data_IF_982669189501
#
_entry.id   IF_982669189501
#
_cell.length_a   1.000
_cell.length_b   1.000
_cell.length_c   1.000
_cell.angle_alpha   90.00
_cell.angle_beta   90.00
_cell.angle_gamma   90.00
#
_symmetry.space_group_name_H-M   'P 1'
#
loop_
_entity.id
_entity.type
_entity.pdbx_description
1 polymer ?
#
# COMPACT_ATOMS: atom_id res chain seq x y z
N UNK A 1 12.64 -19.48 -44.01
CA UNK A 1 12.56 -17.74 -43.17
C UNK A 1 12.60 -18.49 -41.84
N UNK A 2 13.22 -18.01 -40.39
CA UNK A 2 13.60 -18.22 -39.55
C UNK A 2 13.20 -16.95 -38.64
N UNK A 3 12.40 -17.27 -37.87
CA UNK A 3 12.45 -16.46 -36.86
C UNK A 3 13.28 -16.43 -36.10
N UNK A 4 13.65 -15.19 -35.73
CA UNK A 4 15.24 -14.76 -34.66
C UNK A 4 14.50 -14.28 -33.24
N UNK A 5 14.62 -14.80 -32.32
CA UNK A 5 14.84 -14.58 -30.56
C UNK A 5 14.78 -12.82 -30.61
N UNK A 6 13.74 -12.39 -29.68
CA UNK A 6 13.86 -11.41 -28.91
C UNK A 6 14.49 -11.51 -27.63
N UNK A 7 15.71 -11.70 -27.60
CA UNK A 7 16.17 -11.92 -26.34
C UNK A 7 16.09 -10.50 -25.41
N UNK A 8 15.31 -11.36 -24.39
CA UNK A 8 15.01 -10.38 -23.25
C UNK A 8 16.29 -9.85 -22.75
N UNK A 9 16.65 -8.29 -22.99
CA UNK A 9 17.33 -7.49 -21.97
C UNK A 9 16.92 -6.99 -20.94
N UNK A 10 16.43 -8.09 -19.67
CA UNK A 10 16.00 -7.34 -18.64
C UNK A 10 17.67 -7.52 -17.70
N UNK A 11 18.50 -6.08 -17.78
CA UNK A 11 19.36 -5.92 -16.80
C UNK A 11 19.28 -6.24 -15.83
N UNK A 12 19.61 -6.58 -14.45
CA UNK A 12 19.73 -7.20 -13.30
C UNK A 12 20.80 -5.79 -13.41
N UNK A 13 20.56 -4.39 -12.74
CA UNK A 13 20.92 -3.66 -12.37
C UNK A 13 20.24 -2.91 -10.88
N UNK A 14 20.92 -2.85 -9.47
CA UNK A 14 20.13 -2.71 -8.39
C UNK A 14 19.40 -1.36 -8.11
N UNK A 15 18.36 -1.39 -7.84
CA UNK A 15 17.93 0.13 -7.82
C UNK A 15 18.24 1.18 -6.99
N UNK A 16 19.08 2.10 -7.28
CA UNK A 16 20.35 2.87 -7.05
C UNK A 16 19.03 3.65 -5.95
N UNK A 17 19.38 3.57 -4.57
CA UNK A 17 18.86 4.30 -3.55
C UNK A 17 19.89 5.60 -3.17
N UNK A 18 19.29 6.65 -4.06
CA UNK A 18 19.90 7.87 -4.02
C UNK A 18 19.01 8.80 -4.80
N UNK A 19 17.29 8.44 -4.55
CA UNK A 19 16.86 9.67 -4.45
C UNK A 19 16.49 10.12 -5.40
N UNK A 20 17.62 9.19 -7.15
CA UNK A 20 17.10 9.11 -8.36
C UNK A 20 16.27 7.76 -8.72
N UNK A 21 15.09 7.86 -8.58
CA UNK A 21 14.63 6.76 -9.35
C UNK A 21 14.32 7.32 -10.86
N UNK A 22 15.17 6.50 -11.73
CA UNK A 22 14.71 7.36 -13.31
C UNK A 22 13.81 6.12 -13.56
N UNK A 23 12.77 7.05 -14.12
CA UNK A 23 11.73 6.53 -15.07
C UNK A 23 12.23 7.54 -16.14
N UNK A 24 11.94 6.38 -17.19
CA UNK A 24 12.44 6.82 -18.36
C UNK A 24 11.35 7.66 -18.73
N UNK A 25 11.45 8.83 -19.52
CA UNK A 25 10.80 9.74 -20.11
C UNK A 25 11.22 9.84 -21.60
N UNK A 26 10.50 9.35 -22.26
CA UNK A 26 10.85 9.29 -24.10
C UNK A 26 10.83 11.05 -24.85
N UNK A 27 12.38 11.33 -24.74
CA UNK A 27 12.48 12.78 -25.48
C UNK A 27 11.48 12.83 -26.45
N UNK A 28 11.64 14.16 -27.59
CA UNK A 28 10.64 14.47 -28.47
C UNK A 28 11.18 14.00 -29.55
N UNK A 29 12.47 13.15 -29.25
CA UNK A 29 12.83 12.04 -30.65
C UNK A 29 12.64 10.52 -30.28
N UNK A 30 11.75 9.90 -29.38
CA UNK A 30 11.91 8.67 -29.16
C UNK A 30 12.93 8.07 -28.41
N UNK A 31 13.79 8.84 -27.33
CA UNK A 31 15.06 8.60 -26.67
C UNK A 31 14.59 8.61 -25.73
N UNK A 32 15.05 7.49 -24.58
CA UNK A 32 14.64 7.36 -23.30
C UNK A 32 16.58 8.04 -22.59
N UNK A 33 15.65 9.26 -22.09
CA UNK A 33 16.89 9.73 -21.83
C UNK A 33 16.20 10.64 -20.34
N UNK A 34 17.72 9.66 -19.40
CA UNK A 34 17.77 10.30 -17.74
C UNK A 34 17.85 11.82 -17.91
N UNK A 35 18.16 12.74 -18.56
CA UNK A 35 18.56 14.02 -18.39
C UNK A 35 17.72 15.05 -18.11
N UNK A 36 16.12 14.74 -18.47
CA UNK A 36 14.85 15.72 -18.54
C UNK A 36 14.28 15.95 -17.12
N UNK A 37 14.38 14.64 -16.59
CA UNK A 37 13.58 14.95 -14.63
C UNK A 37 14.84 15.78 -13.79
N UNK A 38 16.07 15.53 -14.43
CA UNK A 38 17.13 16.12 -13.23
C UNK A 38 16.37 18.33 -13.26
N UNK A 39 16.75 18.35 -15.05
CA UNK A 39 16.06 19.73 -15.18
C UNK A 39 14.99 20.40 -14.03
N UNK A 40 13.95 19.42 -14.55
CA UNK A 40 12.60 19.87 -14.05
C UNK A 40 12.41 20.08 -12.36
N UNK A 41 13.13 19.17 -11.57
CA UNK A 41 13.12 19.38 -10.06
C UNK A 41 14.27 20.66 -9.70
N UNK A 42 15.28 21.05 -10.78
CA UNK A 42 16.20 21.77 -10.64
C UNK A 42 15.94 23.34 -10.52
N UNK A 43 14.66 23.43 -11.25
CA UNK A 43 13.99 24.41 -11.81
C UNK A 43 12.95 24.70 -10.33
N UNK A 44 12.46 23.60 -10.26
CA UNK A 44 11.42 23.70 -8.77
C UNK A 44 11.97 24.64 -7.85
N UNK A 45 13.08 23.94 -7.96
CA UNK A 45 14.23 23.76 -6.38
C UNK A 45 14.76 25.76 -6.24
N UNK A 46 15.02 26.26 -7.32
CA UNK A 46 15.46 27.35 -7.58
C UNK A 46 14.50 28.20 -7.02
N UNK A 47 13.29 28.17 -7.76
CA UNK A 47 12.01 28.76 -7.55
C UNK A 47 11.41 29.05 -6.05
N UNK A 48 11.40 27.90 -5.55
CA UNK A 48 10.74 27.59 -4.07
C UNK A 48 11.82 28.34 -2.94
N UNK A 49 13.48 28.24 -3.59
CA UNK A 49 14.22 28.94 -2.55
C UNK A 49 13.85 30.51 -2.47
N UNK A 50 13.68 30.84 -4.10
CA UNK A 50 13.46 32.28 -4.11
C UNK A 50 12.12 32.75 -3.49
N UNK A 51 11.28 31.97 -3.10
CA UNK A 51 10.39 32.26 -2.01
C UNK A 51 10.34 31.72 -0.61
N UNK A 52 11.90 31.64 0.11
CA UNK A 52 12.44 31.32 1.21
C UNK A 52 11.71 30.28 1.81
N UNK A 53 11.48 28.90 1.19
CA UNK A 53 11.49 27.55 1.39
C UNK A 53 12.80 26.91 1.41
N UNK A 54 13.02 26.06 2.70
CA UNK A 54 14.59 25.32 2.63
C UNK A 54 13.98 23.79 2.24
N UNK A 55 14.96 23.28 1.40
CA UNK A 55 15.56 22.03 1.47
C UNK A 55 15.53 21.13 2.66
N UNK A 56 14.91 20.10 3.13
CA UNK A 56 14.77 19.41 4.19
C UNK A 56 15.25 17.79 3.03
N UNK A 57 15.27 16.78 4.26
CA UNK A 57 15.42 15.59 4.56
C UNK A 57 13.60 15.38 5.00
N UNK A 58 13.01 14.96 4.47
CA UNK A 58 11.08 14.92 5.29
C UNK A 58 11.00 14.35 5.80
N UNK A 59 11.49 12.64 5.78
CA UNK A 59 11.62 12.34 6.71
C UNK A 59 12.37 12.53 8.42
N UNK A 60 13.56 12.90 8.23
CA UNK A 60 14.45 13.23 9.10
C UNK A 60 13.65 14.82 10.11
N UNK A 61 12.84 15.39 9.62
CA UNK A 61 12.30 16.25 10.13
C UNK A 61 11.04 16.30 9.96
N UNK A 62 9.81 15.17 10.63
CA UNK A 62 8.30 14.91 10.50
C UNK A 62 7.94 15.95 10.32
N UNK A 63 7.96 16.86 11.99
CA UNK A 63 7.33 17.88 12.18
C UNK A 63 7.33 19.16 11.33
N UNK A 64 8.90 19.39 10.65
CA UNK A 64 8.78 20.20 9.86
C UNK A 64 7.79 19.82 8.29
N UNK A 65 6.75 20.78 7.88
CA UNK A 65 5.76 20.86 6.93
C UNK A 65 5.55 22.47 6.61
N UNK A 66 5.75 23.32 7.13
CA UNK A 66 5.85 24.85 6.77
C UNK A 66 7.25 25.13 5.75
N UNK A 67 7.14 26.06 5.09
CA UNK A 67 8.10 26.27 4.23
C UNK A 67 9.15 25.15 3.72
N UNK A 68 8.69 24.20 3.39
CA UNK A 68 9.70 23.08 3.62
C UNK A 68 9.84 22.31 2.25
N UNK A 69 10.58 21.96 1.34
CA UNK A 69 10.60 21.03 0.30
C UNK A 69 11.74 20.07 0.72
N UNK A 70 11.79 18.37 0.05
CA UNK A 70 12.48 17.30 -0.11
C UNK A 70 11.82 16.30 -1.52
N UNK A 71 13.31 15.76 -1.65
CA UNK A 71 12.97 14.64 -2.21
C UNK A 71 11.75 13.81 -2.12
N UNK A 72 10.89 12.91 -2.65
CA UNK A 72 9.68 12.28 -2.59
C UNK A 72 10.81 11.15 -1.73
N UNK A 73 9.90 10.69 -1.24
CA UNK A 73 10.43 9.44 0.14
C UNK A 73 9.36 8.31 0.00
N UNK A 74 9.86 7.17 -0.45
CA UNK A 74 9.43 6.02 -0.62
C UNK A 74 9.97 4.92 0.66
N UNK A 75 8.73 4.15 1.07
CA UNK A 75 9.13 2.64 1.77
C UNK A 75 9.50 1.67 0.68
N UNK A 76 10.61 1.60 0.19
CA UNK A 76 10.65 0.52 -0.72
C UNK A 76 12.09 0.21 -0.18
N UNK A 77 12.18 -1.40 -0.50
CA UNK A 77 13.51 -2.22 -0.40
C UNK A 77 13.98 -2.40 -1.16
N UNK A 78 15.42 -2.67 -1.58
CA UNK A 78 16.29 -3.25 -2.34
C UNK A 78 15.52 -2.88 -3.76
N UNK A 79 14.76 -1.91 -4.22
CA UNK A 79 14.30 -1.25 -5.64
C UNK A 79 12.83 -1.70 -5.66
N UNK A 80 12.39 -2.45 -4.74
CA UNK A 80 10.86 -3.03 -4.48
C UNK A 80 10.33 -2.61 -3.67
N UNK A 81 9.09 -2.50 -3.59
CA UNK A 81 7.89 -2.03 -2.92
C UNK A 81 7.97 -2.75 -1.66
N UNK A 82 8.85 -2.05 -0.71
CA UNK A 82 8.90 -2.70 0.99
C UNK A 82 7.59 -2.86 1.68
N UNK A 83 6.58 -2.13 1.46
CA UNK A 83 4.98 -1.80 2.34
C UNK A 83 5.00 -3.24 3.46
N UNK A 84 3.79 -2.63 4.14
CA UNK A 84 3.62 -4.26 5.10
C UNK A 84 3.84 -5.43 4.74
N UNK A 85 3.15 -6.00 3.22
CA UNK A 85 3.20 -6.92 2.63
C UNK A 85 4.97 -7.32 2.43
N UNK A 86 5.67 -6.97 2.29
CA UNK A 86 7.03 -7.21 1.97
C UNK A 86 7.52 -7.03 3.65
N UNK A 87 7.24 -6.62 4.60
CA UNK A 87 7.62 -6.41 5.82
C UNK A 87 6.60 -7.43 6.74
N UNK A 88 5.86 -6.58 7.53
CA UNK A 88 4.67 -7.46 8.72
C UNK A 88 4.42 -8.26 8.06
N UNK A 89 3.32 -9.01 7.26
CA UNK A 89 3.32 -9.99 6.60
C UNK A 89 4.16 -11.17 6.52
N UNK A 90 5.68 -11.04 5.93
CA UNK A 90 5.99 -11.85 6.02
C UNK A 90 6.40 -12.31 7.23
N UNK A 91 6.98 -11.14 8.57
CA UNK A 91 7.08 -11.94 9.76
C UNK A 91 5.25 -12.91 10.50
N UNK A 92 4.82 -12.55 10.08
CA UNK A 92 3.08 -12.98 10.57
C UNK A 92 2.85 -14.25 9.75
N UNK A 93 3.35 -15.16 8.39
CA UNK A 93 2.96 -15.78 7.76
C UNK A 93 4.00 -16.80 8.32
N UNK A 94 5.16 -16.63 9.01
CA UNK A 94 6.11 -17.30 9.67
C UNK A 94 5.77 -18.29 10.80
N UNK A 95 4.64 -17.71 11.25
CA UNK A 95 3.80 -17.93 12.64
C UNK A 95 2.99 -18.91 12.68
N UNK A 96 3.68 -19.82 13.40
CA UNK A 96 2.64 -21.37 13.16
C UNK A 96 1.15 -21.12 13.50
N UNK A 97 0.83 -20.44 14.50
CA UNK A 97 -0.73 -19.96 15.25
C UNK A 97 -1.43 -18.45 14.18
N UNK A 98 -0.60 -18.30 12.96
CA UNK A 98 -1.01 -17.28 11.83
C UNK A 98 -1.78 -17.93 10.66
N UNK A 99 -3.16 -17.71 10.05
CA UNK A 99 -3.49 -18.30 9.28
C UNK A 99 -3.88 -17.10 8.18
N UNK A 100 -3.60 -17.66 7.04
CA UNK A 100 -4.08 -16.31 6.11
C UNK A 100 -4.93 -16.70 4.83
N UNK A 101 -6.34 -16.48 4.80
CA UNK A 101 -7.28 -16.42 3.72
C UNK A 101 -7.47 -15.20 2.70
N UNK A 102 -7.01 -15.71 1.33
CA UNK A 102 -7.03 -13.98 0.33
C UNK A 102 -8.75 -14.88 -0.47
N UNK A 103 -9.28 -14.32 -1.15
CA UNK A 103 -10.54 -14.44 -1.95
C UNK A 103 -11.85 -14.82 -0.92
N UNK A 104 -11.64 -14.60 0.10
CA UNK A 104 -12.65 -14.45 1.20
C UNK A 104 -13.15 -13.10 1.59
N UNK A 105 -14.68 -13.13 1.25
CA UNK A 105 -15.08 -12.18 1.70
C UNK A 105 -15.84 -11.76 2.86
N UNK A 106 -16.10 -11.28 3.73
CA UNK A 106 -16.67 -10.88 4.84
C UNK A 106 -18.01 -10.04 4.70
N UNK A 107 -19.20 -10.31 4.67
CA UNK A 107 -20.27 -9.43 4.67
C UNK A 107 -20.62 -8.79 5.84
N UNK A 108 -21.10 -9.39 6.93
CA UNK A 108 -21.40 -9.23 8.11
C UNK A 108 -20.64 -9.50 9.41
N UNK A 109 -20.99 -8.82 10.70
CA UNK A 109 -20.49 -10.15 12.16
C UNK A 109 -21.60 -10.53 12.49
N UNK A 110 -21.55 -11.96 12.75
CA UNK A 110 -22.39 -12.39 13.39
C UNK A 110 -22.24 -12.48 15.32
N UNK A 111 -23.47 -11.61 15.56
CA UNK A 111 -23.39 -10.89 17.18
C UNK A 111 -25.03 -11.52 17.84
N UNK A 112 -24.96 -11.39 19.18
CA UNK A 112 -26.11 -11.44 20.12
C UNK A 112 -26.01 -9.92 21.09
N UNK A 113 -27.13 -9.41 20.59
CA UNK A 113 -26.96 -7.86 20.80
C UNK A 113 -25.78 -7.04 20.64
N UNK A 114 -25.27 -6.64 21.70
CA UNK A 114 -23.86 -6.24 22.07
C UNK A 114 -23.01 -7.02 21.60
N UNK A 115 -22.63 -8.16 22.03
CA UNK A 115 -21.66 -9.32 22.02
C UNK A 115 -21.44 -9.94 20.17
N UNK A 116 -20.36 -9.39 19.96
CA UNK A 116 -19.80 -10.37 18.74
C UNK A 116 -19.28 -11.60 19.09
N UNK A 117 -20.03 -12.67 18.01
CA UNK A 117 -19.64 -14.23 18.38
C UNK A 117 -19.02 -14.69 16.86
N UNK A 118 -18.86 -13.62 16.14
CA UNK A 118 -18.41 -14.51 14.54
C UNK A 118 -18.06 -13.57 13.52
N UNK A 119 -17.35 -13.49 12.17
CA UNK A 119 -17.76 -13.05 11.09
C UNK A 119 -17.92 -13.95 10.14
N UNK A 120 -19.32 -13.52 9.15
CA UNK A 120 -19.69 -14.17 8.05
C UNK A 120 -18.72 -14.15 6.83
N UNK A 121 -18.15 -15.35 6.42
CA UNK A 121 -17.51 -15.47 5.20
C UNK A 121 -17.86 -15.90 4.35
N UNK A 122 -17.75 -15.87 2.76
CA UNK A 122 -18.19 -16.23 1.81
C UNK A 122 -17.39 -17.28 1.56
N UNK A 123 -16.18 -17.85 2.35
CA UNK A 123 -15.73 -19.33 1.90
C UNK A 123 -16.29 -19.62 3.12
N UNK A 124 -17.35 -21.22 2.95
CA UNK A 124 -18.18 -21.98 3.58
C UNK A 124 -17.14 -23.24 3.80
N UNK A 125 -15.74 -23.74 3.36
CA UNK A 125 -15.26 -24.25 4.41
C UNK A 125 -14.33 -23.73 5.63
N UNK A 126 -14.46 -22.55 6.16
CA UNK A 126 -13.80 -21.88 7.29
C UNK A 126 -14.87 -22.03 8.55
N UNK A 127 -16.12 -22.61 8.30
CA UNK A 127 -16.67 -22.88 9.27
C UNK A 127 -18.34 -23.19 9.11
N UNK A 128 -18.92 -23.84 9.98
CA UNK A 128 -20.64 -23.67 9.82
C UNK A 128 -21.15 -22.39 8.46
N UNK A 129 -21.59 -22.79 7.30
CA UNK A 129 -22.08 -21.78 6.51
C UNK A 129 -21.48 -20.65 6.01
N UNK A 130 -19.94 -21.28 6.48
CA UNK A 130 -18.81 -19.62 6.21
C UNK A 130 -18.73 -18.82 7.86
N UNK A 131 -19.82 -19.36 8.54
CA UNK A 131 -19.17 -18.53 9.72
C UNK A 131 -17.99 -18.89 10.29
N UNK A 132 -17.05 -17.56 10.69
CA UNK A 132 -15.76 -18.00 11.61
C UNK A 132 -15.82 -18.17 12.64
N UNK A 133 -15.98 -18.30 14.01
CA UNK A 133 -16.45 -17.76 15.43
C UNK A 133 -15.35 -16.89 16.37
N UNK A 134 -15.35 -16.34 16.66
CA UNK A 134 -14.73 -15.88 17.71
C UNK A 134 -14.37 -16.14 18.96
N UNK A 135 -13.32 -16.29 19.75
CA UNK A 135 -12.74 -16.39 20.80
C UNK A 135 -13.57 -15.37 22.06
N UNK A 136 -13.74 -15.34 23.01
CA UNK A 136 -13.75 -14.14 24.00
C UNK A 136 -13.05 -13.22 24.25
N UNK A 137 -11.74 -13.61 23.72
CA UNK A 137 -10.42 -12.52 23.83
C UNK A 137 -10.01 -12.06 22.51
N UNK A 138 -11.11 -12.38 21.31
CA UNK A 138 -10.98 -11.91 19.52
C UNK A 138 -11.45 -10.41 19.28
N UNK A 139 -10.13 -10.01 18.84
CA UNK A 139 -10.31 -8.67 18.36
C UNK A 139 -10.51 -8.37 16.90
N UNK A 140 -11.46 -8.27 16.34
CA UNK A 140 -12.18 -7.84 14.64
C UNK A 140 -11.87 -6.94 14.30
N UNK A 141 -11.11 -6.45 13.39
CA UNK A 141 -10.09 -5.59 12.76
C UNK A 141 -10.47 -5.46 11.36
N UNK A 142 -11.00 -4.17 10.85
CA UNK A 142 -11.64 -3.81 9.55
C UNK A 142 -10.92 -3.17 9.24
N UNK A 143 -10.27 -2.94 7.44
CA UNK A 143 -9.08 -1.87 6.50
C UNK A 143 -9.94 -1.70 5.38
N UNK A 144 -10.30 -0.42 5.75
CA UNK A 144 -10.81 0.38 4.79
C UNK A 144 -12.15 0.96 5.39
N UNK A 145 -11.67 2.67 4.23
CA UNK A 145 -12.77 3.49 4.24
C UNK A 145 -14.26 3.08 4.06
N UNK A 146 -14.36 2.48 3.58
CA UNK A 146 -15.77 2.14 2.28
C UNK A 146 -16.04 0.40 2.64
N UNK A 147 -15.50 -0.34 2.99
CA UNK A 147 -15.39 -1.91 3.30
C UNK A 147 -15.75 -2.03 4.80
N UNK A 148 -15.32 -1.34 5.62
CA UNK A 148 -15.84 -1.18 7.26
C UNK A 148 -16.67 -0.54 7.37
N UNK A 149 -17.23 0.35 7.23
CA UNK A 149 -18.76 0.69 7.33
C UNK A 149 -19.85 -0.12 6.35
N UNK A 150 -19.07 -0.87 5.50
CA UNK A 150 -20.18 -1.63 4.47
C UNK A 150 -20.53 -2.67 5.36
N UNK A 151 -19.60 -3.48 6.31
CA UNK A 151 -19.49 -4.48 6.70
C UNK A 151 -20.51 -4.27 8.02
N UNK A 152 -20.34 -2.91 8.86
CA UNK A 152 -20.74 -2.40 9.86
C UNK A 152 -22.73 -2.38 9.72
N UNK A 153 -22.99 -1.70 8.70
CA UNK A 153 -24.10 -1.05 8.06
C UNK A 153 -25.18 -2.91 7.70
N UNK A 154 -24.42 -3.87 7.06
CA UNK A 154 -24.86 -5.17 7.22
C UNK A 154 -24.95 -5.60 8.46
N UNK A 155 -24.20 -4.95 9.13
CA UNK A 155 -24.58 -6.00 10.58
C UNK A 155 -25.03 -5.31 11.66
N UNK A 156 -26.07 -4.38 11.04
CA UNK A 156 -26.69 -3.19 11.80
C UNK A 156 -26.46 -2.22 12.78
N UNK A 157 -25.25 -2.11 12.65
CA UNK A 157 -24.07 -0.68 13.37
C UNK A 157 -24.23 0.03 12.69
N UNK A 158 -24.89 1.40 12.41
CA UNK A 158 -25.19 2.47 11.00
C UNK A 158 -26.24 3.39 11.83
N UNK A 159 -25.70 4.75 11.23
CA UNK A 159 -27.62 5.21 11.56
C UNK A 159 -28.74 5.06 11.00
N UNK A 160 -29.53 5.70 11.28
CA UNK A 160 -30.65 5.05 10.95
C UNK A 160 -31.27 4.91 9.85
N UNK A 161 -30.81 6.04 8.50
CA UNK A 161 -30.71 6.32 7.47
C UNK A 161 -30.05 5.32 6.79
N UNK A 162 -29.14 4.65 6.86
CA UNK A 162 -28.46 3.59 6.22
C UNK A 162 -28.87 1.60 6.41
N UNK A 163 -30.17 1.31 7.15
CA UNK A 163 -30.62 0.07 6.86
C UNK A 163 -31.91 -0.23 6.33
#
# INVERSE_FOLDING_TARGET
>A
MPNSEIMSIIRDEPCMIDGSEGFYDEDDEGRMSWTLKKHSVHVLQQFLNGQGYRQVTINSEPNSKNHVYGSVSYDAINGKRGSPVATYFQTAKARPKFTYRDYTLVSNVTRNGAQITGAQASDTYLGPNGVIPLTPTAVLSWLGSFGTPRILFESGIDPSDML
#
